data_IF_265854961430
#
_entry.id   IF_265854961430
#
_cell.length_a   1.000
_cell.length_b   1.000
_cell.length_c   1.000
_cell.angle_alpha   90.00
_cell.angle_beta   90.00
_cell.angle_gamma   90.00
#
_symmetry.space_group_name_H-M   'P 1'
#
loop_
_entity.id
_entity.type
_entity.pdbx_description
1 polymer ?
#
# COMPACT_ATOMS: atom_id res chain seq x y z
N UNK A 1 24.36 -4.20 7.52
CA UNK A 1 23.06 -4.26 7.08
C UNK A 1 21.90 -5.21 8.03
N UNK A 2 21.05 -5.77 8.32
CA UNK A 2 20.49 -6.20 8.93
C UNK A 2 19.07 -7.45 8.14
N UNK A 3 19.29 -7.40 7.21
CA UNK A 3 19.48 -8.20 6.07
C UNK A 3 19.80 -8.56 5.07
N UNK A 4 19.99 -10.03 4.25
CA UNK A 4 20.51 -9.59 3.05
C UNK A 4 19.77 -9.69 1.74
N UNK A 5 20.57 -8.38 0.84
CA UNK A 5 19.95 -7.71 0.02
C UNK A 5 20.18 -8.22 -1.29
N UNK A 6 20.62 -9.60 -1.90
CA UNK A 6 21.13 -9.67 -2.90
C UNK A 6 22.37 -10.33 -2.78
N UNK A 7 22.98 -11.13 -1.77
CA UNK A 7 24.19 -11.05 -1.42
C UNK A 7 25.22 -9.91 -1.10
N UNK A 8 24.50 -8.92 -0.50
CA UNK A 8 24.89 -7.49 0.34
C UNK A 8 23.80 -7.29 0.77
N UNK A 9 24.70 -6.85 2.42
CA UNK A 9 23.73 -6.36 3.46
C UNK A 9 23.07 -4.71 3.14
N UNK A 10 21.72 -5.51 3.29
CA UNK A 10 20.49 -4.40 3.19
C UNK A 10 20.25 -3.30 4.66
N UNK A 11 20.07 -2.15 4.38
CA UNK A 11 19.79 -1.20 5.42
C UNK A 11 20.79 -1.11 6.39
N UNK A 12 20.65 -0.22 7.40
CA UNK A 12 21.66 0.23 8.38
C UNK A 12 21.34 -0.59 10.17
N UNK A 13 21.75 -0.50 11.17
CA UNK A 13 21.40 -1.31 12.09
C UNK A 13 22.27 -1.05 13.23
N UNK A 14 21.82 0.20 14.09
CA UNK A 14 22.56 0.27 15.55
C UNK A 14 21.63 -0.02 16.74
N UNK A 15 22.03 -0.75 17.88
CA UNK A 15 21.19 -1.19 18.89
C UNK A 15 20.07 -1.01 18.87
N UNK A 16 19.28 -1.19 18.79
CA UNK A 16 17.87 -1.09 18.53
C UNK A 16 17.02 -0.51 17.63
N UNK A 17 18.17 0.35 16.92
CA UNK A 17 17.27 1.17 15.48
C UNK A 17 18.08 0.27 14.54
N UNK A 18 16.96 0.19 13.45
CA UNK A 18 16.62 -0.12 12.22
C UNK A 18 16.80 0.78 11.04
N UNK A 19 17.16 0.66 10.26
CA UNK A 19 16.94 1.86 8.98
C UNK A 19 17.21 1.10 7.78
N UNK A 20 15.86 1.21 6.91
CA UNK A 20 16.27 1.04 5.23
C UNK A 20 15.37 1.63 4.60
N UNK A 21 16.12 1.56 2.90
CA UNK A 21 15.32 2.72 2.33
C UNK A 21 14.72 1.70 1.65
N UNK A 22 14.32 0.84 1.52
CA UNK A 22 12.84 -0.51 0.95
C UNK A 22 12.03 -0.13 1.37
N UNK A 23 11.21 0.36 0.15
CA UNK A 23 9.39 0.18 0.71
C UNK A 23 8.84 -1.12 0.21
N UNK A 24 8.18 -1.01 1.06
CA UNK A 24 7.22 -2.23 0.75
C UNK A 24 8.20 -3.68 1.70
N UNK A 25 9.28 -3.52 2.26
CA UNK A 25 9.78 -4.82 2.71
C UNK A 25 9.36 -5.44 3.51
N UNK A 26 8.29 -4.73 4.62
CA UNK A 26 7.46 -5.62 5.29
C UNK A 26 6.00 -5.61 5.06
N UNK A 27 5.71 -5.79 3.85
CA UNK A 27 4.61 -6.28 3.09
C UNK A 27 5.13 -7.90 2.95
N UNK A 28 6.27 -8.56 3.13
CA UNK A 28 6.91 -9.44 3.41
C UNK A 28 6.64 -10.07 4.40
N UNK A 29 5.39 -11.17 4.27
CA UNK A 29 5.18 -11.41 5.77
C UNK A 29 5.66 -12.51 6.72
N UNK A 30 6.49 -13.07 6.15
CA UNK A 30 7.76 -13.70 6.67
C UNK A 30 8.81 -13.29 7.34
N UNK A 31 9.27 -11.84 6.52
CA UNK A 31 10.14 -10.98 7.01
C UNK A 31 9.91 -9.81 8.03
N UNK A 32 8.84 -9.62 7.66
CA UNK A 32 8.03 -9.12 9.20
C UNK A 32 8.16 -9.68 10.32
N UNK A 33 7.44 -10.75 10.06
CA UNK A 33 7.51 -11.96 11.54
C UNK A 33 8.70 -11.77 12.13
N UNK A 34 9.68 -12.52 11.18
CA UNK A 34 11.12 -12.51 12.44
C UNK A 34 11.77 -10.89 12.50
N UNK A 35 11.24 -9.79 11.72
CA UNK A 35 11.76 -8.82 12.02
C UNK A 35 10.99 -8.27 13.53
N UNK A 36 9.94 -8.59 13.84
CA UNK A 36 8.86 -8.56 15.13
C UNK A 36 9.26 -9.25 15.94
N UNK A 37 9.73 -10.47 16.03
CA UNK A 37 10.42 -11.32 16.85
C UNK A 37 11.60 -10.71 17.29
N UNK A 38 12.62 -10.57 16.66
CA UNK A 38 13.86 -9.58 16.63
C UNK A 38 13.56 -8.04 17.51
N UNK A 39 12.59 -7.52 16.91
CA UNK A 39 12.23 -5.86 17.78
C UNK A 39 11.42 -6.09 18.94
N UNK A 40 11.19 -7.27 19.22
CA UNK A 40 10.48 -7.64 20.57
C UNK A 40 11.39 -8.19 21.69
N UNK A 41 12.59 -9.05 21.28
CA UNK A 41 13.50 -8.89 22.11
C UNK A 41 14.21 -7.96 22.19
N UNK A 42 15.21 -7.29 21.35
CA UNK A 42 15.45 -6.14 22.07
C UNK A 42 15.11 -5.32 22.38
N UNK A 43 13.84 -4.87 22.57
CA UNK A 43 12.19 -4.35 23.19
C UNK A 43 12.23 -4.53 24.97
N UNK A 44 12.62 -6.13 24.92
CA UNK A 44 12.83 -6.88 26.13
C UNK A 44 11.10 -7.11 26.34
N UNK A 45 10.16 -7.27 25.11
CA UNK A 45 9.04 -7.41 25.32
C UNK A 45 8.77 -8.96 25.50
N UNK A 46 8.85 -9.67 26.46
CA UNK A 46 8.99 -10.96 27.13
C UNK A 46 7.56 -11.12 26.74
N UNK A 47 6.60 -12.40 26.06
CA UNK A 47 5.89 -12.58 26.29
C UNK A 47 4.80 -12.04 24.70
N UNK A 48 5.06 -11.12 23.71
CA UNK A 48 5.15 -10.81 22.43
C UNK A 48 5.09 -12.34 21.46
N UNK A 49 3.73 -12.26 20.76
CA UNK A 49 3.88 -13.53 19.80
C UNK A 49 3.45 -12.87 18.61
N UNK A 50 3.82 -12.81 17.41
CA UNK A 50 3.52 -12.39 16.27
C UNK A 50 2.37 -13.21 16.16
N UNK A 51 1.58 -12.77 15.41
CA UNK A 51 0.48 -13.07 15.03
C UNK A 51 0.65 -13.59 13.52
N UNK A 52 0.11 -14.65 13.50
CA UNK A 52 0.74 -15.98 12.53
C UNK A 52 -0.25 -15.60 10.83
N UNK A 53 -1.41 -15.32 11.48
CA UNK A 53 -2.60 -15.55 10.61
C UNK A 53 -2.70 -13.74 9.16
N UNK A 54 -1.73 -12.70 10.41
CA UNK A 54 -1.62 -11.66 9.70
C UNK A 54 -1.28 -11.98 8.53
N UNK A 55 -1.67 -11.43 7.55
CA UNK A 55 -1.21 -11.43 5.89
C UNK A 55 -1.39 -9.78 4.83
N UNK A 56 -0.28 -9.51 4.78
CA UNK A 56 -0.41 -8.10 4.16
C UNK A 56 -1.28 -8.17 2.84
N UNK A 57 -0.32 -9.05 2.02
CA UNK A 57 -1.05 -9.18 1.02
C UNK A 57 -2.47 -9.57 0.93
N UNK A 58 -3.25 -10.68 1.99
CA UNK A 58 -4.84 -10.46 2.15
C UNK A 58 -5.12 -9.80 2.47
N UNK A 59 -4.74 -8.94 2.89
CA UNK A 59 -5.41 -7.51 3.62
C UNK A 59 -5.60 -6.44 1.94
N UNK A 60 -4.41 -6.28 1.51
CA UNK A 60 -4.23 -5.74 0.24
C UNK A 60 -5.50 -6.55 -0.91
N UNK A 61 -5.58 -7.84 -1.17
CA UNK A 61 -6.47 -7.84 -1.72
C UNK A 61 -7.72 -7.79 -1.41
N UNK A 62 -8.10 -8.04 -0.23
CA UNK A 62 -9.66 -7.92 0.34
C UNK A 62 -9.91 -6.15 0.28
N UNK A 63 -9.02 -5.28 0.27
CA UNK A 63 -9.61 -4.18 0.08
C UNK A 63 -9.65 -3.66 -1.36
N UNK A 64 -9.00 -4.31 -1.90
CA UNK A 64 -8.85 -4.38 -3.82
C UNK A 64 -10.48 -4.62 -4.00
N UNK A 65 -10.66 -6.02 -3.30
CA UNK A 65 -12.64 -6.39 -3.37
C UNK A 65 -13.11 -5.54 -2.75
N UNK A 66 -13.25 -4.99 -1.88
CA UNK A 66 -14.24 -3.89 -1.18
C UNK A 66 -14.20 -2.83 -2.07
N UNK A 67 -13.34 -2.27 -2.77
CA UNK A 67 -13.34 -1.08 -4.25
C UNK A 67 -14.01 -1.76 -5.21
N UNK A 68 -13.74 -3.08 -5.61
CA UNK A 68 -14.12 -3.22 -6.66
C UNK A 68 -16.03 -3.33 -6.61
N UNK A 69 -16.39 -3.80 -5.31
CA UNK A 69 -17.46 -4.42 -5.41
C UNK A 69 -18.29 -2.90 -5.08
N UNK A 70 -17.81 -1.52 -4.32
CA UNK A 70 -18.16 -0.60 -4.38
C UNK A 70 -18.38 0.09 -5.69
N UNK A 71 -17.51 -0.17 -6.33
CA UNK A 71 -17.75 0.72 -7.95
C UNK A 71 -18.93 -0.07 -8.58
N UNK A 72 -18.85 -1.36 -8.82
CA UNK A 72 -19.86 -2.37 -9.86
C UNK A 72 -21.37 -1.92 -9.06
N UNK A 73 -21.19 -1.50 -7.25
CA UNK A 73 -22.61 -1.45 -6.71
C UNK A 73 -23.24 0.10 -6.73
N UNK A 74 -22.18 0.86 -7.50
CA UNK A 74 -22.59 2.34 -7.00
C UNK A 74 -22.11 3.41 -8.35
N UNK A 75 -21.26 2.78 -9.26
CA UNK A 75 -20.75 3.47 -9.80
C UNK A 75 -20.87 2.78 -11.70
N UNK A 76 -21.76 3.80 -12.62
CA UNK A 76 -21.76 3.63 -13.94
C UNK A 76 -20.09 3.09 -14.44
N UNK A 77 -20.10 2.32 -14.40
CA UNK A 77 -18.49 1.42 -14.98
C UNK A 77 -18.32 1.68 -16.54
N UNK A 78 -19.50 1.70 -17.43
CA UNK A 78 -19.13 1.42 -18.88
C UNK A 78 -19.49 3.23 -18.93
N UNK A 79 -19.74 4.15 -18.55
CA UNK A 79 -19.48 5.59 -18.65
C UNK A 79 -18.60 6.09 -18.57
N UNK A 80 -17.58 5.43 -17.14
CA UNK A 80 -16.71 6.17 -16.83
C UNK A 80 -15.39 5.72 -17.88
N UNK A 81 -15.59 4.16 -18.45
CA UNK A 81 -14.87 3.56 -19.57
C UNK A 81 -15.32 4.76 -20.63
N UNK A 82 -16.10 4.60 -20.84
CA UNK A 82 -16.42 5.71 -21.83
C UNK A 82 -15.74 7.33 -21.88
N UNK A 83 -15.48 7.24 -21.01
CA UNK A 83 -14.65 9.28 -20.98
C UNK A 83 -13.36 8.50 -20.97
N UNK A 84 -12.89 7.31 -20.51
CA UNK A 84 -11.36 7.39 -20.37
C UNK A 84 -10.85 7.10 -21.97
N UNK A 85 -11.56 6.19 -22.66
CA UNK A 85 -10.95 6.13 -24.14
C UNK A 85 -11.52 6.94 -25.05
N UNK A 86 -12.89 7.96 -24.29
CA UNK A 86 -13.63 8.57 -25.78
C UNK A 86 -13.30 10.29 -25.53
N UNK A 87 -12.83 10.79 -24.34
CA UNK A 87 -12.30 11.98 -23.50
C UNK A 87 -13.66 12.40 -23.32
N UNK A 88 -13.86 13.73 -22.40
CA UNK A 88 -15.15 14.57 -22.06
C UNK A 88 -15.75 14.75 -23.06
N UNK A 89 -17.32 14.80 -23.15
CA UNK A 89 -17.74 15.06 -23.96
C UNK A 89 -17.88 16.65 -24.17
N UNK A 90 -18.10 17.55 -25.74
CA UNK A 90 -18.16 18.58 -25.89
C UNK A 90 -19.94 19.05 -25.22
N UNK A 91 -19.70 19.72 -24.15
CA UNK A 91 -20.46 20.23 -23.75
C UNK A 91 -20.86 22.11 -23.88
N UNK A 92 -22.02 22.50 -24.34
CA UNK A 92 -22.41 23.86 -24.67
C UNK A 92 -22.13 24.82 -23.67
N UNK A 93 -21.25 25.82 -24.27
CA UNK A 93 -20.57 26.64 -23.41
C UNK A 93 -21.73 27.97 -23.46
N UNK A 94 -21.75 28.60 -22.46
CA UNK A 94 -22.59 30.14 -22.91
C UNK A 94 -21.48 31.20 -22.29
N UNK A 95 -20.76 31.84 -22.95
CA UNK A 95 -19.83 32.55 -22.49
C UNK A 95 -20.67 34.71 -22.96
N UNK A 96 -20.61 35.13 -22.09
CA UNK A 96 -21.01 36.72 -21.91
C UNK A 96 -19.53 37.56 -21.73
N UNK A 97 -19.79 39.00 -22.66
CA UNK A 97 -18.34 39.55 -22.52
C UNK A 97 -19.57 40.76 -22.09
N UNK A 98 -19.05 42.06 -21.53
CA UNK A 98 -19.30 42.99 -21.61
C UNK A 98 -18.54 44.01 -22.25
N UNK A 99 -18.82 44.81 -23.51
CA UNK A 99 -18.46 45.54 -24.57
C UNK A 99 -19.00 47.03 -24.22
N UNK A 100 -17.54 47.56 -24.38
CA UNK A 100 -17.24 49.26 -23.87
C UNK A 100 -17.94 49.78 -24.92
#
# INVERSE_FOLDING_TARGET
>A
GWFDAGGRPGGYRRAGVFGTHWHGLFDNDEFRRHWLETAAAVAGRHGFSVAADVSVAGRRDAQLDLMADLLAAHLDIDAVLGLVDGGAPVRPTITTALRR
#
